data_IF_807459149455
#
_entry.id   IF_807459149455
#
_cell.length_a   1.000
_cell.length_b   1.000
_cell.length_c   1.000
_cell.angle_alpha   90.00
_cell.angle_beta   90.00
_cell.angle_gamma   90.00
#
_symmetry.space_group_name_H-M   'P 1'
#
loop_
_entity.id
_entity.type
_entity.pdbx_description
1 polymer ?
#
# COMPACT_ATOMS: atom_id res chain seq x y z
N UNK A 1 5.44 8.57 -1.52
CA UNK A 1 4.31 8.22 -1.11
C UNK A 1 4.54 7.94 0.27
N UNK A 2 5.24 6.46 0.58
CA UNK A 2 4.64 5.49 1.80
C UNK A 2 5.75 6.69 2.50
N UNK A 3 6.66 7.49 2.48
CA UNK A 3 7.07 8.58 3.89
C UNK A 3 6.14 9.53 3.65
N UNK A 4 5.38 9.71 2.84
CA UNK A 4 4.68 10.98 3.54
C UNK A 4 3.22 10.62 3.98
N UNK A 5 2.88 9.19 3.29
CA UNK A 5 1.88 8.68 4.58
C UNK A 5 2.06 8.22 6.05
N UNK A 6 3.40 7.33 6.21
CA UNK A 6 3.84 7.30 7.38
C UNK A 6 3.92 8.77 8.33
N UNK A 7 4.54 9.96 7.57
CA UNK A 7 4.53 11.36 8.30
C UNK A 7 3.42 11.85 8.89
N UNK A 8 2.52 11.83 7.86
CA UNK A 8 0.80 11.92 8.34
C UNK A 8 0.57 10.72 9.75
N UNK A 9 0.21 9.94 8.90
CA UNK A 9 -0.03 8.79 10.41
C UNK A 9 0.24 8.93 11.59
N UNK A 10 2.01 9.48 11.70
CA UNK A 10 2.71 10.05 12.88
C UNK A 10 2.57 11.37 13.74
N UNK A 11 1.97 12.15 12.71
CA UNK A 11 1.29 13.84 13.08
C UNK A 11 0.18 13.40 13.63
N UNK A 12 -0.94 12.28 13.11
CA UNK A 12 -2.44 12.25 13.92
C UNK A 12 -2.44 11.96 15.10
N UNK A 13 -1.25 10.51 14.95
CA UNK A 13 -0.73 9.91 16.48
C UNK A 13 -0.35 10.77 17.32
N UNK A 14 0.32 11.50 17.43
CA UNK A 14 1.02 12.45 18.02
C UNK A 14 0.02 13.62 18.86
N UNK A 15 -0.68 14.31 17.74
CA UNK A 15 -1.49 15.12 17.87
C UNK A 15 -2.91 14.63 19.24
N UNK A 16 -3.49 13.43 18.61
CA UNK A 16 -4.28 12.59 19.23
C UNK A 16 -3.58 12.22 20.67
N UNK A 17 -2.44 12.24 21.26
CA UNK A 17 -1.97 11.59 22.23
C UNK A 17 -1.57 13.20 22.81
N UNK A 18 -1.42 14.06 22.45
CA UNK A 18 -1.53 15.63 22.87
C UNK A 18 -2.59 15.50 23.49
N UNK A 19 -3.56 15.50 22.93
CA UNK A 19 -5.16 15.63 23.43
C UNK A 19 -5.30 14.46 24.71
N UNK A 20 -5.34 13.46 24.47
CA UNK A 20 -5.83 12.43 26.04
C UNK A 20 -4.81 12.35 26.34
N UNK A 21 -3.16 12.73 26.81
CA UNK A 21 -2.16 12.52 27.39
C UNK A 21 -2.22 13.79 28.77
N UNK A 22 -3.15 14.70 28.64
CA UNK A 22 -3.32 15.87 29.35
C UNK A 22 -4.12 16.06 30.19
N UNK A 23 -5.21 15.17 29.78
CA UNK A 23 -6.53 14.94 30.49
C UNK A 23 -6.17 13.68 32.34
N UNK A 24 -5.03 13.53 31.91
CA UNK A 24 -4.59 12.53 33.08
C UNK A 24 -3.90 13.55 34.20
N UNK A 25 -3.19 14.46 33.80
CA UNK A 25 -2.02 15.02 35.04
C UNK A 25 -2.42 16.66 34.84
N UNK A 26 -4.11 16.69 35.72
CA UNK A 26 -4.18 17.98 36.08
C UNK A 26 -3.29 18.17 37.81
N UNK A 27 -1.80 17.98 37.53
CA UNK A 27 -0.86 18.73 38.63
C UNK A 27 -0.01 19.50 37.84
N UNK A 28 -0.07 20.68 37.69
CA UNK A 28 1.09 21.96 38.35
C UNK A 28 2.14 22.04 37.28
N UNK A 29 2.63 22.39 36.64
CA UNK A 29 3.88 22.92 35.70
C UNK A 29 3.08 24.42 34.87
N UNK A 30 3.73 25.43 35.34
CA UNK A 30 3.38 26.94 34.64
C UNK A 30 4.01 27.42 34.05
N UNK A 31 5.34 26.62 33.22
CA UNK A 31 6.50 26.33 32.31
C UNK A 31 6.60 25.85 30.89
N UNK A 32 5.90 25.33 30.78
CA UNK A 32 5.74 24.63 29.20
C UNK A 32 5.29 25.54 28.13
N UNK A 33 5.90 26.41 27.23
CA UNK A 33 5.81 27.06 26.30
C UNK A 33 4.52 26.74 25.06
N UNK A 34 3.22 27.24 25.75
CA UNK A 34 2.42 27.47 24.86
C UNK A 34 2.25 26.83 23.21
N UNK A 35 2.44 25.65 23.30
CA UNK A 35 1.66 24.48 22.08
C UNK A 35 0.23 24.77 22.19
N UNK A 36 -0.80 25.38 21.76
CA UNK A 36 -1.82 25.29 21.91
C UNK A 36 -2.32 24.10 21.49
N UNK A 37 -3.10 23.47 22.56
CA UNK A 37 -3.84 21.83 22.30
C UNK A 37 -4.14 21.53 20.63
N UNK A 38 -4.18 20.87 20.26
CA UNK A 38 -5.42 20.58 19.11
C UNK A 38 -6.38 20.66 19.08
N UNK A 39 -6.88 21.43 18.30
CA UNK A 39 -8.48 21.59 18.24
C UNK A 39 -9.10 20.02 17.92
N UNK A 40 -10.13 19.51 18.14
CA UNK A 40 -11.11 18.65 17.67
C UNK A 40 -11.47 18.90 16.23
N UNK A 41 -11.09 19.79 15.41
CA UNK A 41 -11.44 20.04 14.03
C UNK A 41 -10.35 20.10 13.49
N UNK A 42 -9.29 20.20 13.89
CA UNK A 42 -8.11 20.31 13.72
C UNK A 42 -7.28 18.82 13.46
N UNK A 43 -7.65 17.99 14.25
CA UNK A 43 -7.33 16.63 14.34
C UNK A 43 -8.31 16.03 13.30
N UNK A 44 -9.44 16.19 13.18
CA UNK A 44 -10.55 15.90 12.01
C UNK A 44 -9.82 15.80 11.03
N UNK A 45 -9.76 17.46 10.54
CA UNK A 45 -8.53 18.10 9.03
C UNK A 45 -7.16 17.11 9.23
N UNK A 46 -6.77 16.74 10.12
CA UNK A 46 -5.71 15.91 9.93
C UNK A 46 -6.00 14.35 9.59
N UNK A 47 -7.02 14.06 9.86
CA UNK A 47 -7.65 12.48 9.99
C UNK A 47 -7.70 12.47 8.50
N UNK A 48 -8.83 13.40 8.09
CA UNK A 48 -9.49 13.26 6.16
C UNK A 48 -8.16 13.57 5.38
N UNK A 49 -7.41 14.30 6.07
CA UNK A 49 -6.03 14.74 4.94
C UNK A 49 -5.27 12.81 5.13
N UNK A 50 -4.75 12.11 6.13
CA UNK A 50 -4.63 11.03 6.18
C UNK A 50 -5.22 10.04 5.39
N UNK A 51 -6.24 9.88 5.31
CA UNK A 51 -7.27 9.38 4.91
C UNK A 51 -7.29 8.91 3.28
N UNK A 52 -6.99 10.49 2.95
CA UNK A 52 -7.13 10.89 1.12
C UNK A 52 -5.59 10.45 1.08
N UNK A 53 -4.20 10.61 1.80
CA UNK A 53 -3.10 10.04 1.22
C UNK A 53 -2.97 8.54 1.27
N UNK A 54 -3.69 7.50 2.24
CA UNK A 54 -3.63 6.44 1.90
C UNK A 54 -4.51 6.00 0.80
N UNK A 55 -5.67 6.63 0.50
CA UNK A 55 -6.37 6.15 -0.66
C UNK A 55 -5.77 6.44 -1.62
N UNK A 56 -4.86 7.48 -1.98
CA UNK A 56 -3.80 7.93 -3.55
C UNK A 56 -3.12 6.77 -3.20
N UNK A 57 -2.19 6.46 -2.08
CA UNK A 57 -1.38 5.31 -2.00
C UNK A 57 -1.79 3.75 -2.22
N UNK A 58 -3.06 3.56 -2.12
CA UNK A 58 -4.00 2.35 -2.28
C UNK A 58 -4.07 2.97 -4.23
N UNK A 59 -4.50 3.42 -4.44
CA UNK A 59 -4.58 3.73 -5.97
C UNK A 59 -3.26 3.81 -6.59
N UNK A 60 -2.00 4.47 -5.85
CA UNK A 60 -1.10 4.08 -6.88
C UNK A 60 -0.68 2.37 -7.09
N UNK A 61 -0.55 1.47 -5.62
CA UNK A 61 0.12 0.46 -5.82
C UNK A 61 -1.19 -0.43 -7.18
N UNK A 62 -2.80 -0.22 -7.06
CA UNK A 62 -3.71 -0.53 -8.16
C UNK A 62 -2.94 -0.66 -9.34
N UNK A 63 -2.54 0.67 -9.53
CA UNK A 63 -2.31 1.45 -11.41
C UNK A 63 -0.98 0.35 -10.88
N UNK A 64 -0.35 0.53 -10.72
CA UNK A 64 0.95 -0.56 -10.70
C UNK A 64 0.62 -1.88 -10.84
N UNK A 65 -0.10 -2.48 -10.05
CA UNK A 65 -0.73 -3.42 -10.44
C UNK A 65 -0.75 -4.42 -11.51
N UNK A 66 -2.08 -3.16 -11.93
CA UNK A 66 -2.99 -3.63 -13.41
C UNK A 66 -2.11 -3.14 -14.51
N UNK A 67 -0.96 -2.18 -14.58
CA UNK A 67 -0.41 -1.72 -15.57
C UNK A 67 0.77 -4.00 -15.79
N UNK A 68 0.90 -3.93 -14.74
CA UNK A 68 2.11 -5.28 -14.69
C UNK A 68 1.04 -6.27 -15.29
N UNK A 69 -0.14 -6.17 -15.09
CA UNK A 69 -0.75 -7.64 -15.44
C UNK A 69 -1.51 -7.77 -16.75
N UNK A 70 -1.93 -6.04 -17.25
CA UNK A 70 -1.83 -5.70 -18.74
C UNK A 70 -0.38 -6.67 -19.41
N UNK A 71 0.36 -6.05 -19.25
CA UNK A 71 1.66 -6.26 -19.95
C UNK A 71 1.99 -7.64 -19.71
N UNK A 72 1.97 -8.24 -18.55
CA UNK A 72 2.49 -9.60 -18.75
C UNK A 72 1.53 -10.46 -19.56
N UNK A 73 -0.01 -10.04 -19.14
CA UNK A 73 -0.93 -11.28 -20.18
C UNK A 73 -1.09 -10.77 -21.68
N UNK A 74 -0.72 -9.57 -22.27
CA UNK A 74 -0.52 -9.09 -23.51
C UNK A 74 0.97 -10.09 -24.09
N UNK A 75 2.00 -9.82 -23.20
CA UNK A 75 3.18 -10.97 -23.91
C UNK A 75 2.75 -12.21 -23.47
N UNK A 76 1.97 -13.02 -22.57
CA UNK A 76 1.55 -14.08 -22.59
C UNK A 76 0.50 -14.76 -24.08
N UNK A 77 -0.41 -14.12 -24.07
CA UNK A 77 -1.57 -14.14 -25.07
C UNK A 77 -0.73 -14.34 -26.27
N UNK A 78 0.16 -13.11 -26.49
CA UNK A 78 0.57 -13.10 -27.55
C UNK A 78 1.75 -14.55 -28.40
N UNK A 79 2.53 -14.60 -27.09
CA UNK A 79 3.39 -15.64 -27.36
C UNK A 79 2.99 -17.74 -27.57
N UNK A 80 1.48 -17.71 -26.76
CA UNK A 80 0.54 -18.70 -27.18
C UNK A 80 -0.12 -18.31 -28.32
N UNK A 81 -0.36 -17.24 -28.68
CA UNK A 81 -0.93 -17.17 -29.93
C UNK A 81 -0.22 -17.76 -31.11
N UNK A 82 1.68 -17.33 -31.06
CA UNK A 82 2.38 -17.40 -32.00
C UNK A 82 3.01 -19.17 -31.96
N UNK A 83 2.86 -19.61 -31.35
CA UNK A 83 2.95 -21.27 -30.52
C UNK A 83 4.40 -20.77 -29.96
N UNK A 84 5.09 -20.12 -29.47
CA UNK A 84 6.34 -19.94 -29.31
C UNK A 84 6.53 -20.13 -27.88
N UNK A 85 7.54 -19.87 -26.90
CA UNK A 85 8.27 -19.91 -25.66
C UNK A 85 8.20 -18.46 -25.15
N UNK A 86 6.86 -18.39 -23.91
CA UNK A 86 6.83 -17.17 -23.39
C UNK A 86 8.18 -16.63 -22.73
N UNK A 87 8.78 -17.28 -21.67
CA UNK A 87 9.85 -17.59 -21.07
C UNK A 87 10.74 -16.99 -21.54
N UNK A 88 10.77 -15.54 -22.20
CA UNK A 88 12.16 -14.75 -22.78
C UNK A 88 12.85 -14.16 -21.42
N UNK A 89 13.67 -13.38 -21.76
CA UNK A 89 14.48 -12.06 -20.89
C UNK A 89 13.90 -11.28 -20.48
N UNK A 90 12.39 -10.81 -21.61
CA UNK A 90 11.87 -9.75 -20.46
C UNK A 90 10.91 -10.10 -19.96
N UNK A 91 10.12 -11.15 -20.41
CA UNK A 91 8.99 -11.93 -19.21
C UNK A 91 9.84 -12.20 -17.69
N UNK A 92 11.06 -12.99 -17.92
CA UNK A 92 11.66 -13.01 -16.47
C UNK A 92 11.92 -11.86 -15.98
N UNK A 93 12.69 -10.78 -16.63
CA UNK A 93 13.04 -9.30 -16.06
C UNK A 93 11.69 -8.91 -14.86
N UNK A 94 10.40 -8.75 -16.52
CA UNK A 94 9.19 -8.19 -15.85
C UNK A 94 8.48 -8.86 -14.59
N UNK A 95 8.53 -10.36 -14.70
CA UNK A 95 7.75 -11.03 -13.49
C UNK A 95 8.43 -11.00 -12.31
N UNK A 96 9.69 -10.76 -12.40
CA UNK A 96 11.44 -10.43 -11.31
C UNK A 96 10.38 -8.90 -10.55
N UNK A 97 10.45 -8.36 -11.47
CA UNK A 97 9.95 -6.85 -10.77
C UNK A 97 8.36 -6.95 -10.03
N UNK A 98 7.52 -7.72 -10.80
CA UNK A 98 6.43 -7.88 -9.80
C UNK A 98 6.38 -8.17 -8.76
N UNK A 99 7.88 -9.16 -8.84
CA UNK A 99 7.56 -10.22 -7.15
C UNK A 99 8.67 -9.06 -6.05
N UNK A 100 9.57 -7.87 -6.78
CA UNK A 100 9.95 -7.51 -5.97
C UNK A 100 9.47 -6.17 -5.52
N UNK A 101 8.52 -6.05 -5.96
CA UNK A 101 7.18 -5.04 -5.80
C UNK A 101 6.96 -5.55 -3.92
N UNK A 102 5.85 -6.83 -4.49
CA UNK A 102 5.76 -7.65 -3.41
C UNK A 102 6.68 -7.83 -1.96
N UNK A 103 7.30 -7.99 -2.27
CA UNK A 103 8.94 -8.12 -1.43
C UNK A 103 9.29 -6.79 -0.52
N UNK A 104 9.47 -5.79 -1.69
CA UNK A 104 9.99 -4.57 -1.07
C UNK A 104 8.74 -3.64 -0.35
N UNK A 105 7.54 -3.53 -0.71
CA UNK A 105 6.32 -3.54 0.17
C UNK A 105 5.27 -4.16 0.69
N UNK A 106 5.83 -5.16 1.09
CA UNK A 106 4.84 -6.20 2.21
C UNK A 106 4.10 -5.56 2.76
N UNK A 107 4.12 -5.11 3.52
CA UNK A 107 3.27 -4.28 4.38
C UNK A 107 2.23 -3.63 3.94
N UNK A 108 2.48 -2.71 3.11
CA UNK A 108 1.43 -1.83 1.77
C UNK A 108 0.46 -2.89 1.62
N UNK A 109 1.13 -3.79 0.71
CA UNK A 109 0.36 -4.64 -0.47
C UNK A 109 -0.59 -5.89 0.64
N UNK A 110 0.05 -6.24 2.08
CA UNK A 110 -0.89 -7.07 2.67
C UNK A 110 -2.01 -6.47 3.17
N UNK A 111 -2.08 -4.67 3.60
CA UNK A 111 -2.75 -4.09 3.79
C UNK A 111 -4.30 -4.09 3.16
N UNK A 112 -3.41 -4.23 2.09
CA UNK A 112 -4.61 -3.91 0.40
C UNK A 112 -4.52 -5.66 -0.36
N UNK A 113 -4.17 -6.71 0.69
CA UNK A 113 -4.46 -8.03 0.09
C UNK A 113 -5.93 -8.69 -0.37
N UNK A 114 -6.95 -8.17 0.22
CA UNK A 114 -8.15 -8.28 0.18
C UNK A 114 -8.94 -7.90 -0.79
N UNK A 115 -8.74 -5.95 -1.45
CA UNK A 115 -8.41 -5.77 -2.49
C UNK A 115 -8.35 -6.46 -3.66
N UNK A 116 -6.43 -6.80 -3.48
CA UNK A 116 -5.82 -7.24 -4.87
C UNK A 116 -6.54 -8.22 -4.89
N UNK A 117 -6.89 -9.63 -4.27
CA UNK A 117 -7.26 -10.42 -4.87
C UNK A 117 -9.29 -10.44 -5.55
N UNK A 118 -9.39 -9.33 -4.84
CA UNK A 118 -10.78 -9.69 -5.68
C UNK A 118 -11.03 -8.74 -7.00
N UNK A 119 -9.69 -7.73 -7.26
CA UNK A 119 -10.20 -6.92 -8.18
C UNK A 119 -8.75 -7.25 -9.51
N UNK A 120 -8.18 -7.78 -8.66
CA UNK A 120 -6.78 -7.76 -9.66
C UNK A 120 -6.32 -9.47 -9.89
N UNK A 121 -5.73 -10.02 -9.12
CA UNK A 121 -5.49 -11.29 -8.55
C UNK A 121 -6.73 -12.44 -8.67
N UNK A 122 -7.59 -12.23 -9.47
CA UNK A 122 -8.91 -12.95 -9.35
C UNK A 122 -8.44 -14.80 -10.16
N UNK A 123 -9.26 -15.52 -10.10
CA UNK A 123 -8.54 -16.81 -10.23
C UNK A 123 -8.69 -16.61 -12.28
N UNK A 124 -9.52 -15.96 -12.47
CA UNK A 124 -9.58 -16.20 -14.03
C UNK A 124 -8.33 -15.33 -14.56
N UNK A 125 -7.48 -14.39 -13.85
CA UNK A 125 -6.07 -14.15 -14.43
C UNK A 125 -5.34 -15.81 -14.78
N UNK A 126 -4.13 -15.08 -15.84
CA UNK A 126 -3.20 -16.30 -16.16
C UNK A 126 -2.75 -16.83 -14.94
N UNK A 127 -2.33 -18.22 -14.55
CA UNK A 127 -1.57 -18.75 -13.84
C UNK A 127 -0.10 -18.26 -13.73
N UNK A 128 0.40 -17.74 -14.47
CA UNK A 128 1.54 -17.54 -14.01
C UNK A 128 2.08 -15.94 -13.76
N UNK A 129 0.63 -15.28 -13.70
CA UNK A 129 1.09 -14.02 -12.86
C UNK A 129 -0.04 -14.18 -11.65
N UNK A 130 -0.65 -14.72 -11.27
CA UNK A 130 -1.55 -15.44 -10.13
C UNK A 130 -0.41 -16.09 -9.01
N UNK A 131 0.20 -17.10 -10.01
CA UNK A 131 1.56 -17.60 -8.83
C UNK A 131 2.69 -16.83 -8.34
N UNK A 132 2.61 -15.57 -8.41
CA UNK A 132 3.46 -14.37 -8.25
C UNK A 132 2.85 -13.96 -6.80
N UNK A 133 1.18 -13.35 -6.83
CA UNK A 133 0.48 -12.89 -6.31
C UNK A 133 0.16 -14.36 -4.89
N UNK A 134 0.25 -15.93 -5.49
CA UNK A 134 -0.19 -16.46 -4.02
C UNK A 134 1.41 -16.50 -3.50
N UNK A 135 2.50 -17.14 -4.17
CA UNK A 135 3.52 -17.38 -3.37
C UNK A 135 4.17 -16.18 -2.31
N UNK A 136 3.32 -14.77 -3.03
CA UNK A 136 3.54 -13.67 -1.66
C UNK A 136 2.74 -13.32 -0.42
N UNK A 137 1.48 -14.21 -0.78
CA UNK A 137 0.18 -14.44 0.15
C UNK A 137 0.99 -16.17 1.04
N UNK A 138 1.50 -16.67 0.41
CA UNK A 138 1.81 -17.75 0.99
C UNK A 138 3.39 -17.48 2.04
N UNK A 139 3.70 -16.54 2.03
CA UNK A 139 5.00 -16.31 2.68
C UNK A 139 4.21 -15.27 3.88
N UNK A 140 3.05 -15.02 4.07
CA UNK A 140 2.25 -14.53 5.23
C UNK A 140 1.36 -15.19 5.71
N UNK A 141 1.08 -16.51 5.60
CA UNK A 141 0.10 -17.47 5.70
C UNK A 141 1.12 -17.89 6.90
#
# INVERSE_FOLDING_TARGET
MNKHVGRLQREVSEAREHRTGNDSDDSSSEDEEQRPRPSEEEIERMEEKLEAAQADQKNLFLIIFQRFIMILSEHLVRFDTDGRDFNTHWYRWTIGRLHQIFMMHNTQVERYSQTLSTLLFTQDLDPHILDAFNQFVALRS
#
